data_IF_721276658119
#
_entry.id   IF_721276658119
#
_cell.length_a   1.000
_cell.length_b   1.000
_cell.length_c   1.000
_cell.angle_alpha   90.00
_cell.angle_beta   90.00
_cell.angle_gamma   90.00
#
_symmetry.space_group_name_H-M   'P 1'
#
loop_
_entity.id
_entity.type
_entity.pdbx_description
1 polymer ?
#
# COMPACT_ATOMS: atom_id res chain seq x y z
N UNK A 1 -44.31 36.61 2.99
CA UNK A 1 -43.81 35.37 1.74
C UNK A 1 -42.77 34.73 1.70
N UNK A 2 -42.68 33.80 2.36
CA UNK A 2 -41.32 32.60 2.85
C UNK A 2 -40.94 32.05 1.26
N UNK A 3 -39.77 31.92 0.60
CA UNK A 3 -39.74 31.83 -0.50
C UNK A 3 -38.73 29.87 0.07
N UNK A 4 -39.48 29.39 -0.77
CA UNK A 4 -39.20 27.37 -0.60
C UNK A 4 -38.21 27.36 -1.08
N UNK A 5 -36.68 26.57 -0.80
CA UNK A 5 -35.30 26.38 -1.04
C UNK A 5 -35.68 25.23 -2.39
N UNK A 6 -34.86 25.84 -3.62
CA UNK A 6 -35.18 25.08 -4.28
C UNK A 6 -34.12 23.88 -4.32
N UNK A 7 -34.61 22.61 -5.35
CA UNK A 7 -34.11 21.03 -4.76
C UNK A 7 -33.17 21.24 -5.23
N UNK A 8 -31.83 20.84 -4.69
CA UNK A 8 -30.56 20.42 -5.01
C UNK A 8 -30.11 19.22 -5.77
N UNK A 9 -30.16 19.72 -7.44
CA UNK A 9 -30.25 17.80 -8.33
C UNK A 9 -29.25 16.92 -8.19
N UNK A 10 -28.75 16.98 -6.89
CA UNK A 10 -27.33 15.61 -6.57
C UNK A 10 -27.91 14.14 -6.99
N UNK A 11 -28.81 13.81 -7.11
CA UNK A 11 -29.14 12.46 -7.13
C UNK A 11 -29.98 11.80 -8.24
N UNK A 12 -29.74 12.37 -9.83
CA UNK A 12 -29.68 12.04 -10.72
C UNK A 12 -29.15 11.49 -12.29
N UNK A 13 -27.86 11.37 -11.74
CA UNK A 13 -26.42 11.49 -12.69
C UNK A 13 -25.79 10.12 -12.13
N UNK A 14 -26.37 9.02 -12.44
CA UNK A 14 -25.57 7.79 -12.17
C UNK A 14 -25.76 6.79 -13.41
N UNK A 15 -26.49 7.29 -14.34
CA UNK A 15 -26.79 5.59 -15.39
C UNK A 15 -26.75 6.37 -16.36
N UNK A 16 -26.02 7.29 -17.37
CA UNK A 16 -26.05 6.45 -18.96
C UNK A 16 -24.82 7.42 -19.41
N UNK A 17 -23.73 7.02 -20.10
CA UNK A 17 -22.56 7.10 -20.86
C UNK A 17 -22.94 8.31 -22.02
N UNK A 18 -24.07 8.99 -21.82
CA UNK A 18 -24.74 10.75 -22.60
C UNK A 18 -23.75 11.72 -21.98
N UNK A 19 -22.78 12.23 -22.25
CA UNK A 19 -22.19 13.15 -21.72
C UNK A 19 -23.44 14.18 -21.99
N UNK A 20 -23.84 14.74 -20.83
CA UNK A 20 -24.81 15.97 -20.39
C UNK A 20 -24.22 17.37 -20.88
N UNK A 21 -23.81 17.76 -22.10
CA UNK A 21 -22.96 19.09 -22.60
C UNK A 21 -23.65 19.72 -21.92
N UNK A 22 -24.66 20.31 -21.16
CA UNK A 22 -25.63 21.24 -21.04
C UNK A 22 -25.65 21.37 -18.97
N UNK A 23 -25.16 19.94 -18.63
CA UNK A 23 -25.02 19.76 -17.13
C UNK A 23 -24.02 21.08 -16.40
N UNK A 24 -24.60 21.63 -15.57
CA UNK A 24 -23.73 22.98 -14.73
C UNK A 24 -22.25 22.06 -13.99
N UNK A 25 -22.31 21.29 -13.74
CA UNK A 25 -21.20 20.23 -13.03
C UNK A 25 -19.90 20.08 -14.63
N UNK A 26 -20.57 20.23 -15.45
CA UNK A 26 -19.40 20.28 -16.56
C UNK A 26 -18.82 21.49 -17.13
N UNK A 27 -19.68 22.46 -17.04
CA UNK A 27 -19.32 24.09 -16.85
C UNK A 27 -18.31 24.13 -15.46
N UNK A 28 -18.74 24.02 -14.80
CA UNK A 28 -17.90 24.02 -13.65
C UNK A 28 -16.50 23.20 -13.67
N UNK A 29 -16.36 22.17 -14.13
CA UNK A 29 -15.44 21.09 -14.18
C UNK A 29 -14.44 21.73 -15.44
N UNK A 30 -14.63 22.15 -16.46
CA UNK A 30 -14.16 22.88 -17.57
C UNK A 30 -13.73 24.45 -16.93
N UNK A 31 -13.94 25.18 -16.61
CA UNK A 31 -14.11 26.34 -15.74
C UNK A 31 -13.07 25.67 -14.84
N UNK A 32 -12.80 24.90 -13.93
CA UNK A 32 -11.86 24.76 -12.85
C UNK A 32 -10.53 24.36 -14.03
N UNK A 33 -10.36 23.44 -15.12
CA UNK A 33 -9.47 22.89 -15.77
C UNK A 33 -8.55 24.13 -16.32
N UNK A 34 -9.34 25.12 -16.85
CA UNK A 34 -8.44 26.39 -17.48
C UNK A 34 -8.35 27.18 -16.73
N UNK A 35 -8.99 27.34 -15.23
CA UNK A 35 -8.11 28.33 -14.74
C UNK A 35 -6.62 27.39 -13.91
N UNK A 36 -7.01 26.00 -14.01
CA UNK A 36 -5.80 25.31 -13.63
C UNK A 36 -4.45 25.43 -14.57
N UNK A 37 -4.90 25.26 -15.50
CA UNK A 37 -3.88 25.58 -17.21
C UNK A 37 -3.57 27.46 -16.99
N UNK A 38 -4.23 27.73 -16.62
CA UNK A 38 -3.41 29.55 -16.48
C UNK A 38 -2.92 29.70 -15.50
N UNK A 39 -3.07 28.86 -14.35
CA UNK A 39 -2.19 28.86 -12.70
C UNK A 39 -1.23 27.84 -13.26
N UNK A 40 -0.69 27.60 -13.92
CA UNK A 40 0.51 26.39 -14.33
C UNK A 40 1.47 27.85 -15.19
N UNK A 41 0.49 27.54 -16.33
CA UNK A 41 1.84 29.06 -17.19
C UNK A 41 1.79 30.61 -16.55
N UNK A 42 1.47 30.45 -15.49
CA UNK A 42 1.61 31.75 -14.61
C UNK A 42 2.73 31.63 -13.93
N UNK A 43 3.07 30.64 -13.70
CA UNK A 43 4.17 30.09 -12.54
C UNK A 43 5.51 30.39 -13.32
N UNK A 44 6.05 31.74 -14.24
CA UNK A 44 7.23 31.99 -14.70
C UNK A 44 8.30 31.92 -13.03
N UNK A 45 8.66 30.79 -12.95
CA UNK A 45 10.09 30.41 -11.57
C UNK A 45 10.89 32.20 -11.86
N UNK A 46 10.85 32.83 -11.11
CA UNK A 46 11.69 34.09 -10.75
C UNK A 46 12.29 33.11 -9.42
N UNK A 47 14.31 32.63 -10.53
CA UNK A 47 14.96 31.58 -9.77
C UNK A 47 15.62 33.29 -9.34
N UNK A 48 15.35 33.25 -8.55
CA UNK A 48 16.30 34.65 -7.66
C UNK A 48 16.09 33.99 -6.04
N UNK A 49 16.75 32.70 -6.21
CA UNK A 49 17.52 31.99 -4.42
C UNK A 49 18.32 33.09 -4.14
N UNK A 50 17.73 32.79 -2.39
CA UNK A 50 18.63 33.37 -1.71
C UNK A 50 19.90 32.58 -1.44
N UNK A 51 21.42 33.27 -1.64
CA UNK A 51 22.45 33.27 -1.85
C UNK A 51 22.95 32.60 -0.16
N UNK A 52 22.63 30.78 -0.42
CA UNK A 52 22.64 29.89 0.85
C UNK A 52 24.15 29.91 1.29
N UNK A 53 24.71 30.42 2.17
CA UNK A 53 26.19 30.02 2.28
C UNK A 53 26.12 28.68 2.41
N UNK A 54 27.29 28.25 1.72
CA UNK A 54 28.05 27.02 1.57
C UNK A 54 27.73 25.74 2.86
N UNK A 55 27.03 25.20 2.31
CA UNK A 55 26.86 23.52 2.79
C UNK A 55 27.23 22.89 1.40
N UNK A 56 28.69 22.09 2.45
CA UNK A 56 29.19 21.36 2.00
C UNK A 56 28.73 20.11 1.09
N UNK A 57 28.51 20.43 -0.42
CA UNK A 57 27.98 19.48 -1.69
C UNK A 57 29.44 18.25 -1.33
N UNK A 58 28.73 17.38 -0.92
CA UNK A 58 29.67 16.00 -1.00
C UNK A 58 29.56 16.02 -3.02
N UNK A 59 30.41 16.33 -3.21
CA UNK A 59 30.78 15.62 -4.94
C UNK A 59 30.99 14.21 -5.04
N UNK A 60 30.11 13.94 -5.35
CA UNK A 60 29.94 12.47 -6.15
C UNK A 60 30.81 12.14 -7.35
N UNK A 61 31.63 12.12 -8.03
CA UNK A 61 32.88 12.32 -8.59
C UNK A 61 32.17 10.90 -9.48
N UNK A 62 32.14 10.74 -10.69
CA UNK A 62 32.03 9.36 -11.28
C UNK A 62 33.14 8.54 -11.07
N UNK A 63 32.80 7.48 -10.73
CA UNK A 63 34.65 6.65 -10.91
C UNK A 63 34.04 5.93 -12.17
N UNK A 64 35.76 6.34 -12.71
CA UNK A 64 36.12 6.31 -13.93
C UNK A 64 36.92 5.26 -13.77
N UNK A 65 36.48 3.71 -14.10
CA UNK A 65 37.23 2.57 -14.15
C UNK A 65 38.46 2.87 -14.46
N UNK A 66 39.56 3.51 -14.38
CA UNK A 66 40.67 3.49 -14.74
C UNK A 66 41.69 2.02 -14.17
N UNK A 67 41.81 0.61 -14.92
CA UNK A 67 42.95 -0.04 -14.60
C UNK A 67 44.48 0.06 -14.97
N UNK A 68 44.94 0.61 -14.26
CA UNK A 68 46.43 0.26 -14.72
C UNK A 68 47.25 0.24 -13.58
N UNK A 69 47.80 -0.97 -13.67
CA UNK A 69 49.04 -1.19 -12.85
C UNK A 69 50.16 -0.66 -12.29
N UNK A 70 50.71 -1.04 -11.13
CA UNK A 70 52.16 -1.26 -10.90
C UNK A 70 52.69 -0.27 -10.45
N UNK A 71 53.00 0.09 -8.87
CA UNK A 71 54.71 -0.73 -7.98
C UNK A 71 54.35 -0.54 -6.50
N UNK A 72 54.28 -1.76 -6.51
CA UNK A 72 54.59 -1.86 -4.80
C UNK A 72 55.70 -1.43 -3.81
N UNK A 73 55.45 -0.44 -3.41
CA UNK A 73 56.69 0.21 -2.57
C UNK A 73 55.97 -0.43 -0.99
N UNK A 74 56.58 -1.26 -0.59
CA UNK A 74 56.59 -2.09 0.57
C UNK A 74 57.45 -0.67 1.64
N UNK A 75 56.85 0.09 2.03
CA UNK A 75 56.70 0.34 3.57
C UNK A 75 56.11 0.12 4.88
N UNK A 76 56.07 -0.57 5.54
CA UNK A 76 55.50 -1.06 6.78
C UNK A 76 55.77 0.09 7.78
N UNK A 77 55.35 1.44 7.64
CA UNK A 77 55.09 2.12 8.51
C UNK A 77 54.10 1.94 9.25
N UNK A 78 54.28 1.45 10.23
CA UNK A 78 53.55 0.57 11.73
C UNK A 78 52.78 2.40 12.37
N UNK A 79 51.89 2.27 11.33
CA UNK A 79 50.94 3.67 11.94
C UNK A 79 49.98 2.70 13.00
N UNK A 80 50.51 2.98 14.45
CA UNK A 80 49.37 2.60 15.15
C UNK A 80 47.71 3.40 15.08
N UNK A 81 46.89 3.02 14.83
CA UNK A 81 45.76 3.61 14.75
C UNK A 81 45.43 3.61 15.43
N UNK A 82 44.83 4.26 16.64
CA UNK A 82 44.51 4.38 17.54
C UNK A 82 43.03 4.51 17.23
N UNK A 83 42.62 3.02 17.55
CA UNK A 83 40.78 3.21 17.75
C UNK A 83 40.46 3.73 18.56
N UNK A 84 39.86 5.20 18.35
CA UNK A 84 39.28 5.62 19.24
C UNK A 84 37.71 5.06 18.93
N UNK A 85 37.66 4.04 20.53
CA UNK A 85 36.85 3.52 20.42
C UNK A 85 35.30 4.63 20.85
N UNK A 86 34.48 4.84 19.83
CA UNK A 86 33.73 5.41 19.68
C UNK A 86 32.39 4.98 20.69
N UNK A 87 32.74 4.98 21.87
CA UNK A 87 31.59 4.92 23.13
C UNK A 87 31.27 5.77 23.05
N UNK A 88 30.04 5.48 22.37
CA UNK A 88 28.84 6.98 22.23
C UNK A 88 28.55 7.29 23.45
N UNK A 89 28.17 8.80 23.59
CA UNK A 89 28.23 9.38 24.35
C UNK A 89 26.55 9.80 24.39
N UNK A 90 26.19 8.15 24.27
CA UNK A 90 24.63 8.64 24.42
C UNK A 90 23.83 9.45 25.16
N UNK A 91 23.62 10.69 24.44
CA UNK A 91 22.72 11.72 25.82
C UNK A 91 21.72 11.45 26.01
N UNK A 92 21.73 12.05 27.24
CA UNK A 92 19.91 12.06 28.04
C UNK A 92 18.86 12.00 27.38
N UNK A 93 18.54 12.61 26.24
CA UNK A 93 17.89 13.09 25.35
C UNK A 93 17.76 11.43 24.22
N UNK A 94 18.17 11.00 23.69
CA UNK A 94 18.19 9.85 23.02
C UNK A 94 18.26 8.73 23.85
N UNK A 95 18.71 8.53 25.03
CA UNK A 95 18.36 7.74 25.55
C UNK A 95 16.36 7.53 26.49
N UNK A 96 15.89 8.30 26.64
CA UNK A 96 14.87 9.06 26.42
C UNK A 96 13.87 9.10 25.56
N UNK A 97 14.47 9.53 24.46
CA UNK A 97 13.54 9.08 22.91
C UNK A 97 13.36 7.51 22.69
N UNK A 98 14.35 6.81 23.11
CA UNK A 98 14.92 5.27 23.02
C UNK A 98 13.77 4.47 23.71
N UNK A 99 13.54 4.96 25.36
CA UNK A 99 12.66 4.85 26.45
C UNK A 99 10.79 4.94 25.44
N UNK A 100 10.84 6.25 24.90
CA UNK A 100 9.54 6.29 24.43
C UNK A 100 8.71 5.98 23.49
N UNK A 101 9.82 5.19 22.40
CA UNK A 101 9.47 4.46 21.00
C UNK A 101 9.45 2.78 21.73
N UNK A 102 10.32 2.43 22.73
CA UNK A 102 10.21 1.22 23.25
C UNK A 102 8.59 1.07 23.93
N UNK A 103 8.48 2.05 24.38
CA UNK A 103 7.22 1.69 25.29
C UNK A 103 6.13 1.80 24.45
N UNK A 104 6.21 3.09 23.13
CA UNK A 104 5.07 2.75 22.34
C UNK A 104 4.68 1.12 21.06
N UNK A 105 6.18 0.74 21.26
CA UNK A 105 6.11 -0.66 20.37
C UNK A 105 5.40 -1.35 21.14
N UNK A 106 5.98 -1.59 22.67
CA UNK A 106 5.31 -2.86 23.72
C UNK A 106 4.13 -2.10 23.50
N UNK A 107 3.30 -1.35 23.83
CA UNK A 107 1.70 -0.70 23.44
C UNK A 107 0.81 -1.35 22.31
N UNK A 108 1.53 -0.62 20.76
CA UNK A 108 1.44 -1.73 19.71
C UNK A 108 1.37 -3.42 19.52
N UNK A 109 2.06 -3.58 20.22
CA UNK A 109 2.24 -5.15 20.19
C UNK A 109 0.84 -5.69 20.94
N UNK A 110 -0.15 -4.98 22.00
CA UNK A 110 -1.06 -5.34 22.39
C UNK A 110 -2.04 -6.16 21.65
N UNK A 111 -2.49 -7.72 21.88
CA UNK A 111 -3.93 -8.16 21.11
C UNK A 111 -4.70 -7.74 21.36
N UNK A 112 -4.91 -6.81 22.09
CA UNK A 112 -5.99 -5.81 22.51
C UNK A 112 -6.05 -4.95 21.27
N UNK A 113 -4.89 -4.03 21.32
CA UNK A 113 -4.80 -3.17 20.43
C UNK A 113 -4.88 -3.25 18.77
N UNK A 114 -4.45 -4.89 18.82
CA UNK A 114 -4.21 -5.52 17.32
C UNK A 114 -5.46 -5.53 16.46
N UNK A 115 -6.38 -6.04 17.15
CA UNK A 115 -7.95 -6.26 16.84
C UNK A 115 -8.82 -5.34 16.48
N UNK A 116 -8.63 -3.89 16.40
CA UNK A 116 -9.63 -3.06 16.35
C UNK A 116 -9.30 -2.07 15.44
N UNK A 117 -7.73 -2.07 15.11
CA UNK A 117 -7.65 -0.55 14.10
C UNK A 117 -7.80 -0.80 12.61
N UNK A 118 -7.72 -1.34 11.66
CA UNK A 118 -7.88 -1.39 10.49
C UNK A 118 -8.32 -2.93 9.62
N UNK A 119 -9.68 -2.67 9.12
CA UNK A 119 -10.08 -3.40 8.31
C UNK A 119 -9.55 -3.85 7.01
N UNK A 120 -8.85 -4.79 6.54
CA UNK A 120 -8.57 -5.24 5.66
C UNK A 120 -9.37 -5.39 4.27
N UNK A 121 -10.55 -5.85 4.31
CA UNK A 121 -11.62 -5.58 3.32
C UNK A 121 -11.51 -4.38 2.41
N UNK A 122 -11.12 -5.16 1.28
CA UNK A 122 -11.07 -3.92 0.28
C UNK A 122 -12.55 -3.69 -0.30
N UNK A 123 -12.46 -1.64 -0.51
CA UNK A 123 -13.30 -1.20 -0.03
C UNK A 123 -14.33 -1.20 -1.45
N UNK A 124 -14.11 -1.68 -2.76
CA UNK A 124 -14.17 -1.77 -3.95
C UNK A 124 -15.40 -2.92 -3.91
N UNK A 125 -13.98 -4.46 -4.35
CA UNK A 125 -14.79 -5.76 -4.57
C UNK A 125 -15.36 -6.27 -2.68
N UNK A 126 -15.15 -5.59 -1.46
CA UNK A 126 -15.79 -6.17 -0.23
C UNK A 126 -14.74 -7.50 0.18
N UNK A 127 -13.78 -7.57 -0.74
CA UNK A 127 -12.74 -9.05 -0.49
C UNK A 127 -12.26 -8.97 1.15
N UNK A 128 -12.60 -9.33 1.87
CA UNK A 128 -11.98 -9.20 3.38
C UNK A 128 -10.10 -9.43 3.56
N UNK A 129 -9.80 -10.21 2.72
CA UNK A 129 -8.63 -10.08 3.09
C UNK A 129 -7.42 -10.29 1.64
N UNK A 130 -7.23 -9.47 0.80
CA UNK A 130 -6.22 -9.21 -0.22
C UNK A 130 -4.79 -9.69 -0.26
N UNK A 131 -4.61 -10.33 -0.48
CA UNK A 131 -3.04 -11.29 -0.37
C UNK A 131 -2.24 -9.71 -0.90
N UNK A 132 -2.80 -8.90 -2.30
CA UNK A 132 -1.97 -7.75 -2.17
C UNK A 132 -2.34 -6.32 -2.45
N UNK A 133 -2.17 -5.31 -1.93
CA UNK A 133 -2.81 -4.28 -1.76
C UNK A 133 -2.26 -3.19 -2.42
N UNK A 134 -3.25 -2.09 -3.18
CA UNK A 134 -2.48 -0.93 -3.47
C UNK A 134 -2.65 0.60 -2.69
N UNK A 135 -1.97 1.45 -2.48
CA UNK A 135 -2.45 2.36 -1.65
C UNK A 135 -1.75 3.89 -2.73
N UNK A 136 -3.48 4.51 -2.47
CA UNK A 136 -3.16 5.70 -3.48
C UNK A 136 -2.71 7.10 -3.22
N UNK A 137 -1.12 7.48 -3.64
CA UNK A 137 -0.51 7.87 -3.41
C UNK A 137 -0.72 9.17 -2.61
N UNK A 138 -1.36 9.71 -3.25
CA UNK A 138 -2.26 12.01 -3.07
C UNK A 138 -2.91 11.76 -2.36
N UNK A 139 -3.76 10.50 -1.63
CA UNK A 139 -4.62 10.81 -0.36
C UNK A 139 -4.89 9.67 0.88
N UNK A 140 -3.52 8.57 0.62
CA UNK A 140 -3.81 7.23 1.71
C UNK A 140 -4.76 6.50 1.43
N UNK A 141 -5.17 6.66 0.89
CA UNK A 141 -7.09 5.47 0.44
C UNK A 141 -5.53 3.78 0.16
N UNK A 142 -7.07 3.17 0.26
CA UNK A 142 -6.22 1.78 -0.20
C UNK A 142 -7.61 0.93 -0.69
N UNK A 143 -6.66 -0.03 -1.77
CA UNK A 143 -7.44 -1.06 -2.38
C UNK A 143 -6.63 -2.34 -2.62
N UNK A 144 -7.53 -3.21 -3.03
CA UNK A 144 -6.48 -4.26 -3.37
C UNK A 144 -5.77 -4.35 -4.95
N UNK A 145 -4.85 -5.21 -5.49
CA UNK A 145 -4.29 -4.47 -6.49
C UNK A 145 -5.18 -4.71 -7.81
N UNK A 146 -5.86 -5.75 -7.34
CA UNK A 146 -6.94 -6.41 -8.79
C UNK A 146 -7.81 -4.75 -9.54
N UNK A 147 -8.29 -4.17 -7.95
CA UNK A 147 -9.33 -3.32 -8.24
C UNK A 147 -8.48 -2.25 -8.61
N UNK A 148 -7.60 -1.75 -7.75
CA UNK A 148 -6.48 -0.48 -8.72
C UNK A 148 -6.25 -0.65 -10.13
N UNK A 149 -5.64 -1.68 -11.02
CA UNK A 149 -5.14 -1.79 -12.07
C UNK A 149 -6.76 -1.36 -13.21
N UNK A 150 -7.71 -1.88 -12.42
CA UNK A 150 -9.52 -1.88 -13.52
C UNK A 150 -9.21 -0.30 -13.25
N UNK A 151 -8.72 0.30 -12.27
CA UNK A 151 -9.33 1.91 -12.35
C UNK A 151 -8.05 2.72 -13.55
N UNK A 152 -6.87 1.83 -14.30
CA UNK A 152 -6.31 1.95 -14.89
C UNK A 152 -7.13 1.92 -16.85
N UNK A 153 -7.07 2.89 -17.16
CA UNK A 153 -8.24 2.69 -18.76
C UNK A 153 -7.13 2.11 -19.81
N UNK A 154 -7.25 1.24 -20.11
CA UNK A 154 -6.20 0.55 -21.26
C UNK A 154 -5.98 1.47 -22.39
N UNK A 155 -7.28 1.85 -22.73
CA UNK A 155 -7.16 3.34 -23.85
C UNK A 155 -6.20 5.16 -23.27
N UNK A 156 -6.16 4.90 -22.11
CA UNK A 156 -5.48 6.01 -21.39
C UNK A 156 -4.19 6.29 -21.95
N UNK A 157 -3.82 7.33 -22.72
CA UNK A 157 -2.40 7.54 -22.66
C UNK A 157 -1.49 7.83 -21.75
N UNK A 158 -1.74 7.61 -20.67
CA UNK A 158 -1.12 8.32 -18.98
C UNK A 158 -1.81 7.09 -18.10
N UNK A 159 -1.48 6.06 -18.24
CA UNK A 159 -1.96 5.15 -17.27
C UNK A 159 -1.41 5.28 -15.95
N UNK A 160 -0.60 6.14 -15.62
CA UNK A 160 -0.16 7.02 -14.36
C UNK A 160 -1.12 7.57 -13.29
N UNK A 161 -1.85 8.24 -14.02
CA UNK A 161 -3.08 8.80 -12.98
C UNK A 161 -4.21 8.48 -13.10
N UNK A 162 -5.00 7.95 -11.86
CA UNK A 162 -6.12 7.55 -11.90
C UNK A 162 -7.51 8.23 -10.64
N UNK A 163 -8.81 8.27 -10.89
CA UNK A 163 -9.28 8.88 -9.60
C UNK A 163 -9.43 7.99 -8.54
N UNK A 164 -9.18 8.53 -7.98
CA UNK A 164 -9.25 7.76 -6.17
C UNK A 164 -10.85 7.56 -6.11
N UNK A 165 -11.62 6.14 -5.90
CA UNK A 165 -12.79 5.73 -5.64
C UNK A 165 -13.27 5.75 -4.40
N UNK A 166 -12.70 6.94 -3.61
CA UNK A 166 -12.84 7.02 -2.12
C UNK A 166 -13.27 8.52 -1.79
N UNK A 167 -12.46 8.92 -2.65
CA UNK A 167 -12.15 10.59 -2.17
C UNK A 167 -12.24 11.47 -3.65
N UNK A 168 -12.21 11.03 -4.91
CA UNK A 168 -11.88 11.57 -6.08
C UNK A 168 -10.66 12.42 -6.27
N UNK A 169 -9.84 12.59 -5.45
CA UNK A 169 -8.55 12.80 -5.58
C UNK A 169 -7.94 12.38 -7.02
N UNK A 170 -7.52 13.20 -7.89
CA UNK A 170 -6.62 12.15 -8.94
C UNK A 170 -5.06 12.43 -8.37
N UNK A 171 -4.68 10.55 -8.68
CA UNK A 171 -3.82 10.50 -8.19
C UNK A 171 -3.45 9.49 -8.39
N UNK A 172 -2.13 8.80 -8.80
CA UNK A 172 -1.16 7.46 -8.92
C UNK A 172 -1.57 6.38 -7.89
N UNK A 173 -1.41 5.45 -7.74
CA UNK A 173 -1.29 4.10 -6.44
C UNK A 173 0.39 3.37 -6.67
N UNK A 174 0.63 2.75 -5.82
CA UNK A 174 2.13 2.26 -5.36
C UNK A 174 1.35 0.51 -4.67
N UNK A 175 2.10 -0.55 -5.31
CA UNK A 175 1.53 -1.79 -4.33
C UNK A 175 2.53 -1.61 -3.32
N UNK A 176 1.60 -1.91 -2.37
CA UNK A 176 1.83 -2.56 -0.82
C UNK A 176 2.06 -3.47 -0.66
N UNK A 177 3.20 -3.71 0.09
CA UNK A 177 4.28 -5.08 0.34
C UNK A 177 4.37 -5.51 1.40
N UNK A 178 3.27 -6.40 1.96
CA UNK A 178 3.45 -7.08 3.41
C UNK A 178 4.32 -7.97 3.21
N UNK A 179 5.27 -7.58 3.82
CA UNK A 179 6.61 -8.84 4.10
C UNK A 179 5.68 -9.75 5.15
N UNK A 180 4.97 -11.00 4.36
CA UNK A 180 4.86 -12.13 5.29
C UNK A 180 6.43 -12.50 5.88
N UNK A 181 6.75 -12.04 7.25
CA UNK A 181 8.06 -12.87 7.77
C UNK A 181 7.51 -14.10 7.85
N UNK A 182 8.14 -14.46 7.11
CA UNK A 182 8.61 -16.55 7.02
C UNK A 182 9.70 -16.70 7.88
N UNK A 183 8.81 -16.96 9.39
CA UNK A 183 9.36 -16.85 10.35
C UNK A 183 10.00 -18.50 10.10
N UNK A 184 11.50 -18.53 10.03
CA UNK A 184 12.39 -19.77 9.46
C UNK A 184 12.01 -20.76 10.23
N UNK A 185 11.59 -21.74 10.09
CA UNK A 185 10.83 -23.08 10.80
C UNK A 185 11.44 -23.26 12.12
N UNK A 186 10.70 -22.43 13.29
CA UNK A 186 11.64 -21.80 14.46
C UNK A 186 11.79 -23.47 15.31
N UNK A 187 12.96 -24.19 14.45
CA UNK A 187 12.63 -25.36 15.14
C UNK A 187 11.50 -26.27 15.10
N UNK A 188 11.92 -27.59 15.06
CA UNK A 188 11.02 -28.82 14.91
C UNK A 188 10.30 -28.20 16.12
N UNK A 189 9.05 -28.47 15.83
CA UNK A 189 8.38 -28.41 16.50
C UNK A 189 7.91 -29.47 17.55
N UNK A 190 8.49 -30.04 18.32
CA UNK A 190 8.66 -31.34 19.49
C UNK A 190 7.27 -32.21 18.40
N UNK A 191 7.51 -33.49 18.32
CA UNK A 191 6.83 -34.13 17.38
C UNK A 191 5.81 -34.20 18.35
N UNK A 192 4.93 -33.40 18.51
CA UNK A 192 3.48 -34.38 19.45
C UNK A 192 2.78 -35.17 18.19
N UNK A 193 3.38 -36.31 19.00
CA UNK A 193 2.83 -38.07 18.30
C UNK A 193 1.13 -37.52 18.09
N UNK A 194 0.87 -37.26 17.05
CA UNK A 194 -0.57 -37.48 16.62
C UNK A 194 -1.05 -38.38 16.83
N UNK A 195 -1.44 -39.23 17.78
CA UNK A 195 -1.97 -40.28 18.21
C UNK A 195 -2.52 -41.44 16.85
N UNK A 196 -1.72 -41.78 16.36
CA UNK A 196 -2.24 -42.43 15.24
C UNK A 196 -3.54 -42.96 15.11
N UNK A 197 -4.63 -41.85 14.74
CA UNK A 197 -5.86 -42.22 14.43
C UNK A 197 -5.91 -43.29 13.20
N UNK A 198 -5.55 -44.85 13.54
CA UNK A 198 -6.41 -45.51 12.78
C UNK A 198 -7.79 -45.22 11.82
N UNK A 199 -8.22 -43.82 11.28
CA UNK A 199 -9.47 -44.20 10.99
C UNK A 199 -9.76 -45.25 10.26
N UNK A 200 -10.87 -46.00 10.70
CA UNK A 200 -11.40 -47.13 10.43
C UNK A 200 -11.81 -46.87 8.88
N UNK A 201 -11.73 -48.16 8.19
CA UNK A 201 -12.05 -47.38 6.50
C UNK A 201 -13.46 -47.00 6.84
N UNK A 202 -14.38 -47.08 7.45
CA UNK A 202 -15.95 -46.67 7.73
C UNK A 202 -15.98 -45.12 8.40
N UNK A 203 -15.06 -44.46 8.80
CA UNK A 203 -14.91 -43.21 9.18
C UNK A 203 -14.14 -42.60 7.75
N UNK A 204 -13.31 -42.70 7.16
CA UNK A 204 -13.23 -42.85 5.71
C UNK A 204 -14.33 -42.19 4.62
N UNK A 205 -14.77 -43.64 4.62
CA UNK A 205 -15.82 -43.64 4.10
C UNK A 205 -16.86 -42.41 3.93
N UNK A 206 -17.65 -42.04 5.55
CA UNK A 206 -17.93 -40.83 5.96
C UNK A 206 -17.65 -39.65 5.98
N UNK A 207 -16.33 -39.70 5.57
CA UNK A 207 -15.80 -38.46 5.43
C UNK A 207 -15.83 -37.69 4.33
N UNK A 208 -15.83 -38.88 3.04
CA UNK A 208 -15.55 -38.93 1.45
C UNK A 208 -17.07 -38.72 1.88
N UNK A 209 -18.15 -39.07 1.82
CA UNK A 209 -19.76 -39.12 1.63
C UNK A 209 -20.02 -37.37 1.92
N UNK A 210 -19.86 -37.46 3.50
CA UNK A 210 -20.22 -35.89 3.32
C UNK A 210 -19.50 -34.46 2.73
N UNK A 211 -18.04 -34.74 2.00
CA UNK A 211 -17.16 -33.83 0.94
C UNK A 211 -17.94 -34.04 -0.60
N UNK A 212 -18.67 -35.75 -0.94
CA UNK A 212 -20.01 -35.47 -1.99
C UNK A 212 -20.89 -35.08 -2.19
N UNK A 213 -21.59 -34.93 -0.90
CA UNK A 213 -22.98 -34.41 -0.83
C UNK A 213 -22.72 -32.95 -0.83
N UNK A 214 -21.61 -32.46 -0.07
CA UNK A 214 -21.60 -30.71 -0.01
C UNK A 214 -21.47 -30.15 -1.69
N UNK A 215 -20.43 -31.16 -2.19
CA UNK A 215 -20.28 -30.96 -3.57
C UNK A 215 -21.25 -31.05 -4.34
N UNK A 216 -22.12 -31.67 -4.34
CA UNK A 216 -22.95 -31.88 -5.12
C UNK A 216 -24.19 -30.59 -5.35
N UNK A 217 -24.21 -30.65 -3.58
CA UNK A 217 -25.31 -29.36 -3.79
C UNK A 217 -24.90 -28.22 -4.12
N UNK A 218 -23.69 -27.72 -4.32
CA UNK A 218 -22.86 -26.46 -5.01
C UNK A 218 -23.00 -26.57 -6.08
N UNK A 219 -22.48 -27.36 -7.14
CA UNK A 219 -22.52 -27.34 -8.52
C UNK A 219 -24.38 -27.81 -9.29
N UNK A 220 -25.09 -27.78 -8.68
CA UNK A 220 -26.77 -28.03 -9.06
C UNK A 220 -27.35 -27.75 -8.49
N UNK A 221 -27.80 -26.26 -8.24
CA UNK A 221 -29.00 -25.51 -7.81
C UNK A 221 -30.29 -25.95 -8.13
N UNK A 222 -30.30 -26.47 -9.52
CA UNK A 222 -31.22 -26.90 -9.78
C UNK A 222 -32.15 -27.79 -9.82
N UNK A 223 -31.38 -29.13 -8.90
CA UNK A 223 -32.23 -30.52 -8.10
C UNK A 223 -33.04 -30.49 -7.66
N UNK A 224 -33.44 -28.98 -6.68
CA UNK A 224 -34.28 -28.75 -5.46
C UNK A 224 -36.01 -28.55 -6.30
N UNK A 225 -36.02 -28.50 -7.32
CA UNK A 225 -37.85 -28.35 -7.70
C UNK A 225 -38.05 -29.46 -8.27
N UNK A 226 -37.44 -31.00 -7.91
CA UNK A 226 -38.25 -32.65 -8.31
C UNK A 226 -38.59 -32.86 -7.15
N UNK A 227 -38.65 -32.59 -5.96
CA UNK A 227 -39.46 -33.22 -4.78
C UNK A 227 -40.59 -32.48 -4.63
N UNK A 228 -41.80 -32.46 -5.58
CA UNK A 228 -42.93 -32.45 -4.92
C UNK A 228 -43.84 -33.20 -5.78
#
# INVERSE_FOLDING_TARGET
MAESPKPLCYSACSQSDRMCSNCSCFVMIRARREELEEFLDGVELEKEGPSREQSNVIKLTPREEGVESEEETDSEEDTEYEVYSEEDEETEWNRERRKRIQKEREEDHDPSSLSIRYSRRCGICLFDNPRVRAVFTDCGHSSCIHCANQLVDEDDQNPEIVECPFCREFTSFVRLFESVEEFPPSSPLPLVLFPSTHLTPLEICRRLFRYVTNFLHTVNPLAILWRR
#
